data_IF_744740770163
#
_entry.id   IF_744740770163
#
_cell.length_a   1.000
_cell.length_b   1.000
_cell.length_c   1.000
_cell.angle_alpha   90.00
_cell.angle_beta   90.00
_cell.angle_gamma   90.00
#
_symmetry.space_group_name_H-M   'P 1'
#
loop_
_entity.id
_entity.type
_entity.pdbx_description
1 polymer ?
#
# COMPACT_ATOMS: atom_id res chain seq x y z
N UNK A 1 16.25 3.76 0.53
CA UNK A 1 15.22 5.12 0.65
C UNK A 1 13.72 4.35 -0.31
N UNK A 2 12.16 3.86 0.52
CA UNK A 2 11.19 3.51 0.05
C UNK A 2 10.45 5.23 0.33
N UNK A 3 9.72 5.37 -1.07
CA UNK A 3 9.16 6.14 -1.04
C UNK A 3 7.84 5.92 -2.13
N UNK A 4 6.45 6.53 -1.40
CA UNK A 4 5.39 6.24 -2.12
C UNK A 4 4.82 7.78 -2.95
N UNK A 5 4.39 7.82 -3.88
CA UNK A 5 4.26 8.65 -5.02
C UNK A 5 2.78 8.33 -5.47
N UNK A 6 1.38 8.84 -5.04
CA UNK A 6 0.38 9.08 -5.72
C UNK A 6 -0.06 10.14 -6.31
N UNK A 7 -1.35 9.87 -7.35
CA UNK A 7 -1.97 11.72 -7.65
C UNK A 7 -3.73 11.23 -7.58
N UNK A 8 -4.66 11.41 -7.75
CA UNK A 8 -5.75 11.65 -7.03
C UNK A 8 -6.02 11.58 -8.81
N UNK A 9 -6.48 10.83 -9.83
CA UNK A 9 -7.34 11.15 -11.60
C UNK A 9 -7.99 10.41 -11.45
N UNK A 10 -9.51 11.00 -11.42
CA UNK A 10 -10.54 10.43 -11.33
C UNK A 10 -11.57 11.81 -11.76
N UNK A 11 -13.15 11.10 -11.86
CA UNK A 11 -14.04 12.57 -12.33
C UNK A 11 -13.76 13.26 -10.56
N UNK A 12 -12.76 14.71 -11.02
CA UNK A 12 -13.16 15.09 -9.69
C UNK A 12 -14.56 15.70 -9.65
N UNK A 13 -14.87 16.16 -10.48
CA UNK A 13 -16.33 16.93 -10.52
C UNK A 13 -17.62 16.35 -10.24
N UNK A 14 -17.31 14.29 -9.86
CA UNK A 14 -18.67 13.64 -9.51
C UNK A 14 -17.52 13.59 -7.98
N UNK A 15 -16.48 12.78 -7.48
CA UNK A 15 -16.21 13.00 -6.28
C UNK A 15 -16.52 14.45 -4.97
N UNK A 16 -16.61 15.42 -5.91
CA UNK A 16 -16.69 16.86 -4.97
C UNK A 16 -18.12 16.61 -4.52
N UNK A 17 -19.27 15.81 -5.07
CA UNK A 17 -20.51 15.70 -5.20
C UNK A 17 -21.14 14.82 -4.59
N UNK A 18 -20.90 13.68 -4.70
CA UNK A 18 -21.02 12.39 -4.29
C UNK A 18 -21.35 12.15 -2.97
N UNK A 19 -22.18 11.53 -2.61
CA UNK A 19 -22.06 11.50 -0.79
C UNK A 19 -21.49 10.28 -0.40
N UNK A 20 -21.34 10.22 1.35
CA UNK A 20 -20.83 8.97 1.08
C UNK A 20 -21.03 7.66 1.18
N UNK A 21 -22.87 7.67 1.73
CA UNK A 21 -23.39 6.40 0.82
C UNK A 21 -23.86 6.47 -0.49
N UNK A 22 -23.56 7.11 -1.54
CA UNK A 22 -23.50 6.67 -3.11
C UNK A 22 -22.15 6.15 -3.04
N UNK A 23 -21.44 6.64 -3.02
CA UNK A 23 -19.97 5.95 -3.07
C UNK A 23 -19.36 4.81 -2.16
N UNK A 24 -19.95 4.58 -1.14
CA UNK A 24 -19.90 3.04 -0.61
C UNK A 24 -20.71 2.03 -1.18
N UNK A 25 -21.71 2.32 -1.96
CA UNK A 25 -22.65 1.69 -2.58
C UNK A 25 -22.24 1.42 -4.11
N UNK A 26 -22.10 2.55 -4.73
CA UNK A 26 -21.97 2.24 -6.33
C UNK A 26 -20.48 2.91 -6.80
N UNK A 27 -19.37 3.00 -5.80
CA UNK A 27 -17.95 3.32 -6.38
C UNK A 27 -17.21 2.06 -5.92
N UNK A 28 -15.97 2.04 -6.67
CA UNK A 28 -15.09 0.71 -6.26
C UNK A 28 -14.28 1.11 -5.26
N UNK A 29 -13.35 2.18 -5.67
CA UNK A 29 -12.33 2.93 -5.33
C UNK A 29 -12.37 4.33 -5.70
N UNK A 30 -11.43 5.01 -5.14
CA UNK A 30 -11.01 6.61 -5.79
C UNK A 30 -9.58 5.87 -6.38
N UNK A 31 -9.44 6.37 -8.12
CA UNK A 31 -8.38 6.03 -8.48
C UNK A 31 -7.10 7.02 -9.13
N UNK A 32 -6.41 6.73 -9.65
CA UNK A 32 -5.11 7.66 -9.76
C UNK A 32 -4.14 6.88 -10.28
N UNK A 33 -2.98 7.68 -10.00
CA UNK A 33 -1.65 7.29 -10.00
C UNK A 33 -0.94 6.58 -9.01
N UNK A 34 0.00 5.75 -9.04
CA UNK A 34 0.32 4.64 -7.51
C UNK A 34 2.25 4.79 -8.58
N UNK A 35 2.93 4.60 -7.14
CA UNK A 35 4.19 4.32 -7.16
C UNK A 35 4.64 4.35 -6.54
N UNK A 36 6.08 3.62 -6.57
CA UNK A 36 6.56 2.80 -4.85
C UNK A 36 8.33 3.65 -5.85
N UNK A 37 8.72 3.64 -4.95
CA UNK A 37 10.86 3.53 -5.06
C UNK A 37 11.32 2.61 -3.96
N UNK A 38 12.09 2.50 -4.51
CA UNK A 38 12.97 0.86 -3.60
C UNK A 38 14.36 1.46 -3.74
N UNK A 39 15.31 2.04 -2.93
CA UNK A 39 16.10 2.54 -3.48
C UNK A 39 16.25 3.13 -4.59
N UNK A 40 16.97 2.21 -5.92
CA UNK A 40 17.13 2.45 -7.47
C UNK A 40 15.77 2.14 -8.46
N UNK A 41 15.01 1.08 -7.56
CA UNK A 41 13.76 0.41 -8.42
C UNK A 41 12.88 1.25 -8.31
N UNK A 42 11.65 1.45 -9.33
CA UNK A 42 10.36 2.19 -9.24
C UNK A 42 9.81 0.54 -9.76
N UNK A 43 8.31 0.95 -9.33
CA UNK A 43 7.05 0.08 -9.92
C UNK A 43 6.61 0.79 -9.69
N UNK A 44 5.02 0.68 -10.17
CA UNK A 44 4.36 1.04 -10.54
C UNK A 44 4.64 2.26 -12.06
N UNK A 45 3.48 3.91 -11.82
CA UNK A 45 3.36 4.66 -12.67
C UNK A 45 2.99 5.74 -12.27
N UNK A 46 3.79 7.00 -12.06
CA UNK A 46 3.35 7.83 -11.82
C UNK A 46 3.99 9.60 -12.05
N UNK A 47 3.13 10.60 -12.75
CA UNK A 47 3.54 11.57 -13.12
C UNK A 47 2.66 13.18 -12.87
N UNK A 48 3.41 13.87 -12.41
CA UNK A 48 2.97 15.15 -11.98
C UNK A 48 2.29 16.38 -13.48
N UNK A 49 3.14 15.89 -14.36
CA UNK A 49 2.48 16.67 -15.76
C UNK A 49 1.65 17.22 -15.68
N UNK A 50 0.45 18.15 -16.52
CA UNK A 50 -0.44 17.82 -16.88
C UNK A 50 -1.40 16.78 -17.76
N UNK A 51 -2.26 16.37 -17.44
CA UNK A 51 -2.79 15.31 -18.02
C UNK A 51 -3.46 15.45 -19.23
N UNK A 52 -2.78 14.61 -20.43
CA UNK A 52 -3.61 14.48 -21.67
C UNK A 52 -5.02 14.62 -22.14
N UNK A 53 -5.28 14.98 -23.06
CA UNK A 53 -6.81 14.44 -23.17
C UNK A 53 -7.02 12.80 -22.77
N UNK A 54 -7.67 12.45 -22.43
CA UNK A 54 -8.23 11.01 -22.31
C UNK A 54 -7.58 10.07 -21.36
N UNK A 55 -6.56 10.95 -20.31
CA UNK A 55 -5.59 9.97 -19.48
C UNK A 55 -5.77 9.61 -18.46
N UNK A 56 -6.23 8.36 -17.98
CA UNK A 56 -7.39 8.48 -16.70
C UNK A 56 -5.72 7.63 -15.77
N UNK A 57 -6.33 8.02 -14.57
CA UNK A 57 -5.89 6.89 -13.05
C UNK A 57 -6.76 5.41 -13.02
N UNK A 58 -5.16 4.59 -13.17
CA UNK A 58 -5.96 3.11 -13.21
C UNK A 58 -5.85 1.91 -11.95
N UNK A 59 -4.79 2.72 -10.99
CA UNK A 59 -4.93 2.48 -10.18
C UNK A 59 -5.81 2.81 -8.56
N UNK A 60 -6.44 1.48 -8.16
CA UNK A 60 -7.19 1.48 -7.12
C UNK A 60 -6.33 2.46 -5.91
N UNK A 61 -6.61 3.37 -5.36
CA UNK A 61 -5.65 4.02 -4.25
C UNK A 61 -5.78 3.59 -2.69
N UNK A 62 -7.33 3.96 -2.40
CA UNK A 62 -7.21 3.23 -1.23
C UNK A 62 -7.07 1.69 -0.59
N UNK A 63 -7.02 0.47 -2.00
CA UNK A 63 -6.86 -0.79 -1.94
C UNK A 63 -5.25 -0.68 -1.82
N UNK A 64 -4.02 0.25 -2.57
CA UNK A 64 -2.75 0.44 -2.13
C UNK A 64 -2.27 0.60 -0.93
N UNK A 65 -3.14 1.62 -0.41
CA UNK A 65 -2.54 1.86 0.88
C UNK A 65 -3.19 0.88 1.66
N UNK A 66 -4.67 0.31 2.10
CA UNK A 66 -4.65 -0.94 2.46
C UNK A 66 -3.50 -2.24 2.21
N UNK A 67 -3.22 -2.47 1.35
CA UNK A 67 -2.15 -3.53 1.44
C UNK A 67 -1.27 -3.07 2.07
N UNK A 68 -0.57 -1.88 1.90
CA UNK A 68 0.63 -1.50 2.42
C UNK A 68 0.50 -1.56 3.99
N UNK A 69 -0.51 -0.61 4.37
CA UNK A 69 -1.03 -1.00 6.27
C UNK A 69 -1.20 -2.44 6.35
N UNK A 70 -1.37 -3.00 5.58
CA UNK A 70 -1.57 -4.87 6.24
C UNK A 70 -0.36 -5.62 5.97
N UNK A 71 0.56 -5.36 5.06
CA UNK A 71 1.52 -5.63 5.06
C UNK A 71 2.58 -5.32 6.06
N UNK A 72 2.40 -4.20 6.57
CA UNK A 72 2.88 -3.67 7.93
C UNK A 72 2.53 -4.49 9.31
N UNK A 73 1.00 -4.53 9.17
CA UNK A 73 0.51 -5.47 10.48
C UNK A 73 1.56 -6.91 10.16
N UNK A 74 1.25 -7.40 8.86
CA UNK A 74 2.01 -9.00 8.96
C UNK A 74 3.24 -8.90 9.41
N UNK A 75 3.88 -7.62 8.77
CA UNK A 75 5.71 -7.63 9.45
C UNK A 75 5.68 -7.62 10.70
N UNK A 76 4.73 -6.70 11.31
CA UNK A 76 4.52 -6.83 12.69
C UNK A 76 4.63 -7.47 13.48
N UNK A 77 3.37 -8.66 13.13
CA UNK A 77 2.65 -10.05 13.90
C UNK A 77 3.93 -10.77 13.38
N UNK A 78 4.39 -11.40 12.30
CA UNK A 78 4.33 -12.87 11.58
C UNK A 78 6.07 -12.21 11.11
N UNK A 79 6.70 -11.17 11.09
CA UNK A 79 7.98 -10.96 10.50
C UNK A 79 8.47 -11.19 8.86
N UNK A 80 6.95 -11.13 8.35
CA UNK A 80 6.67 -11.55 7.06
C UNK A 80 5.41 -11.07 6.75
N UNK A 81 5.08 -10.29 5.13
CA UNK A 81 4.32 -10.45 4.35
C UNK A 81 4.75 -10.16 2.91
N UNK A 82 3.58 -10.88 1.87
CA UNK A 82 3.68 -10.01 0.79
C UNK A 82 2.75 -10.12 -0.11
N UNK A 83 2.39 -9.34 -1.09
CA UNK A 83 1.00 -9.13 -1.42
C UNK A 83 1.29 -8.95 -3.01
N UNK A 84 0.20 -9.61 -3.97
CA UNK A 84 0.36 -9.70 -5.35
C UNK A 84 -0.01 -7.84 -5.70
N UNK A 85 0.91 -7.68 -6.67
CA UNK A 85 0.88 -6.83 -7.53
C UNK A 85 -0.39 -6.19 -8.27
N UNK A 86 -1.00 -4.84 -7.97
CA UNK A 86 -2.18 -5.21 -9.38
C UNK A 86 -1.59 -5.18 -10.81
N UNK A 87 -2.87 -5.58 -11.79
CA UNK A 87 -2.60 -5.93 -13.12
C UNK A 87 -1.74 -7.22 -13.59
N UNK A 88 -1.24 -8.16 -12.68
CA UNK A 88 -0.68 -9.41 -13.00
C UNK A 88 -1.11 -10.08 -12.07
N UNK A 89 -1.19 -11.60 -12.34
CA UNK A 89 -1.23 -12.70 -11.36
C UNK A 89 -0.39 -13.34 -10.81
N UNK A 90 0.93 -12.94 -10.86
CA UNK A 90 2.08 -13.76 -10.72
C UNK A 90 3.38 -13.01 -10.05
N UNK A 91 2.97 -10.92 -10.24
CA UNK A 91 3.92 -10.29 -9.14
C UNK A 91 3.58 -9.90 -8.09
N UNK A 92 4.43 -9.94 -7.13
CA UNK A 92 4.23 -9.69 -5.86
C UNK A 92 5.43 -8.84 -5.23
N UNK A 93 5.18 -8.23 -4.07
CA UNK A 93 6.01 -7.40 -3.57
C UNK A 93 6.09 -8.45 -2.09
N UNK A 94 7.31 -8.64 -2.06
CA UNK A 94 7.60 -9.78 -0.50
C UNK A 94 8.34 -8.78 -0.04
N UNK A 95 7.82 -8.85 1.79
CA UNK A 95 8.76 -7.95 2.61
C UNK A 95 8.82 -9.37 3.83
N UNK A 96 10.05 -8.76 4.16
CA UNK A 96 10.84 -9.62 5.52
C UNK A 96 11.29 -8.75 6.78
N UNK A 97 11.14 -9.07 7.81
CA UNK A 97 11.91 -8.25 8.72
C UNK A 97 13.44 -8.93 9.62
N UNK A 98 14.12 -8.16 9.45
CA UNK A 98 15.52 -8.97 9.69
C UNK A 98 16.24 -7.69 10.70
N UNK A 99 16.87 -7.17 11.81
CA UNK A 99 17.66 -6.65 12.50
C UNK A 99 17.07 -5.30 12.57
N UNK A 100 15.88 -5.02 12.48
CA UNK A 100 15.45 -3.84 12.63
C UNK A 100 15.22 -2.64 10.88
N UNK A 101 15.77 -3.85 9.67
CA UNK A 101 15.05 -3.87 8.82
C UNK A 101 14.12 -4.22 8.03
N UNK A 102 13.34 -3.88 6.98
CA UNK A 102 12.57 -4.61 6.13
C UNK A 102 13.64 -4.79 4.85
N UNK A 103 13.75 -6.14 4.42
CA UNK A 103 13.81 -6.44 3.42
C UNK A 103 12.73 -6.56 1.93
N UNK A 104 13.28 -5.64 0.83
CA UNK A 104 11.87 -5.93 0.16
C UNK A 104 12.38 -6.58 -1.47
N UNK A 105 11.36 -7.33 -1.69
CA UNK A 105 11.73 -8.06 -3.53
C UNK A 105 10.45 -7.80 -4.03
N UNK A 106 10.75 -7.99 -5.23
CA UNK A 106 10.25 -8.15 -6.24
C UNK A 106 9.99 -10.06 -6.50
N UNK A 107 8.77 -10.25 -6.17
CA UNK A 107 8.82 -11.62 -6.41
C UNK A 107 7.95 -12.27 -7.32
N UNK A 108 8.19 -13.53 -7.56
CA UNK A 108 6.85 -13.81 -8.68
C UNK A 108 6.67 -15.48 -8.11
N UNK A 109 5.04 -15.48 -8.21
CA UNK A 109 4.60 -16.47 -7.13
C UNK A 109 4.66 -17.58 -8.38
N UNK A 110 5.29 -18.67 -8.14
CA UNK A 110 5.28 -20.08 -9.01
C UNK A 110 4.10 -20.69 -8.53
N UNK A 111 3.13 -20.49 -7.54
CA UNK A 111 1.91 -21.71 -7.52
C UNK A 111 0.61 -21.13 -7.85
N UNK A 112 0.59 -20.01 -7.97
CA UNK A 112 -0.52 -19.09 -8.68
C UNK A 112 -1.72 -19.39 -7.53
N UNK A 113 -1.36 -18.31 -6.27
CA UNK A 113 -2.92 -18.57 -5.89
C UNK A 113 -3.57 -17.58 -5.83
N UNK A 114 -4.88 -17.66 -5.38
CA UNK A 114 -5.91 -16.97 -5.79
C UNK A 114 -5.79 -16.32 -4.67
N UNK A 115 -4.90 -15.68 -3.62
CA UNK A 115 -5.27 -15.26 -2.38
C UNK A 115 -4.12 -13.88 -2.63
N UNK A 116 -4.37 -12.88 -2.20
CA UNK A 116 -3.97 -11.29 -2.70
C UNK A 116 -3.21 -10.55 -1.63
N UNK A 117 -2.74 -11.33 -0.09
CA UNK A 117 -1.57 -11.20 0.42
C UNK A 117 -1.56 -12.39 1.41
N UNK A 118 -0.44 -12.86 1.64
CA UNK A 118 0.32 -13.61 2.69
C UNK A 118 0.81 -13.18 3.87
N UNK A 119 0.91 -14.11 5.12
CA UNK A 119 1.88 -13.52 5.74
C UNK A 119 2.88 -14.35 6.79
N UNK A 120 2.94 -15.96 5.76
CA UNK A 120 3.59 -16.92 5.99
C UNK A 120 4.87 -17.20 5.03
N UNK A 121 5.87 -17.66 5.35
CA UNK A 121 6.59 -17.87 4.15
C UNK A 121 6.93 -19.12 3.52
N UNK A 122 6.22 -18.88 2.57
CA UNK A 122 6.24 -20.74 2.28
C UNK A 122 7.68 -21.41 1.01
N UNK A 123 7.96 -20.55 0.64
CA UNK A 123 9.44 -20.52 0.40
C UNK A 123 8.67 -20.47 -1.27
N UNK A 124 7.89 -20.04 -2.09
CA UNK A 124 7.21 -20.23 -3.12
C UNK A 124 7.34 -19.26 -3.81
N UNK A 125 8.20 -18.34 -3.70
CA UNK A 125 8.47 -17.16 -4.60
C UNK A 125 10.25 -17.88 -5.52
N UNK A 126 9.78 -16.71 -6.90
CA UNK A 126 11.12 -16.80 -7.63
C UNK A 126 11.27 -15.08 -7.35
N UNK A 127 12.49 -14.30 -8.37
CA UNK A 127 13.14 -13.20 -7.91
C UNK A 127 13.59 -12.81 -9.17
N UNK A 128 12.80 -12.31 -10.31
CA UNK A 128 13.68 -12.75 -11.59
C UNK A 128 14.55 -11.16 -12.08
N UNK A 129 13.62 -10.13 -11.12
CA UNK A 129 13.86 -8.31 -11.09
C UNK A 129 14.93 -8.57 -10.12
N UNK A 130 14.73 -8.01 -8.75
CA UNK A 130 15.70 -7.15 -8.03
C UNK A 130 14.49 -8.22 -6.69
N UNK A 131 15.88 -8.35 -5.76
CA UNK A 131 15.82 -8.73 -4.38
C UNK A 131 16.46 -8.26 -3.10
N UNK A 132 16.24 -7.86 -1.58
CA UNK A 132 16.83 -8.03 -0.55
C UNK A 132 17.17 -6.79 -0.60
N UNK A 133 16.19 -5.59 -1.09
CA UNK A 133 16.79 -4.34 -1.12
C UNK A 133 16.31 -3.96 0.42
N UNK A 134 17.53 -3.25 1.48
CA UNK A 134 17.44 -3.19 2.67
C UNK A 134 16.53 -1.84 2.94
N UNK A 135 15.90 -1.77 3.72
CA UNK A 135 15.28 -0.35 3.95
C UNK A 135 14.93 -0.25 5.59
N UNK A 136 14.99 0.95 6.58
CA UNK A 136 14.79 0.63 8.15
C UNK A 136 13.33 0.84 8.39
N UNK A 137 13.18 -0.03 9.12
CA UNK A 137 11.65 -0.27 9.40
C UNK A 137 10.60 1.00 9.67
N UNK A 138 11.61 1.78 10.55
CA UNK A 138 11.36 2.86 10.89
C UNK A 138 10.30 3.53 9.51
N UNK A 139 11.51 3.98 8.85
CA UNK A 139 11.36 4.37 6.94
C UNK A 139 10.36 3.85 6.46
N UNK A 140 10.36 2.97 6.07
CA UNK A 140 9.07 2.16 5.84
C UNK A 140 7.91 2.09 6.16
N UNK A 141 7.75 2.08 7.63
CA UNK A 141 6.68 2.55 8.32
C UNK A 141 6.09 3.70 8.31
N UNK A 142 7.34 5.07 8.72
CA UNK A 142 6.72 6.31 8.45
C UNK A 142 6.71 6.86 7.08
N UNK A 143 6.88 6.12 6.02
CA UNK A 143 6.40 6.58 4.84
C UNK A 143 4.78 6.24 4.14
N UNK A 144 4.83 4.96 4.76
CA UNK A 144 3.52 4.25 4.31
C UNK A 144 2.48 5.13 5.68
N UNK A 145 2.78 5.66 6.73
CA UNK A 145 1.52 5.96 7.18
C UNK A 145 1.65 7.52 7.00
N UNK A 146 2.34 8.59 6.69
CA UNK A 146 2.49 9.65 6.60
C UNK A 146 1.78 10.08 4.82
N UNK A 147 2.05 9.03 4.09
CA UNK A 147 1.62 8.76 2.77
C UNK A 147 -0.06 8.74 2.60
N UNK A 148 -0.29 7.51 3.86
CA UNK A 148 -2.07 7.25 3.48
C UNK A 148 -3.06 8.39 4.55
N UNK A 149 -2.15 8.73 5.43
CA UNK A 149 -2.66 10.46 6.53
C UNK A 149 -2.85 11.34 5.04
N UNK A 150 -1.90 11.76 4.34
CA UNK A 150 -1.79 12.83 3.08
C UNK A 150 -3.13 12.11 2.39
N UNK A 151 -3.35 11.32 1.54
CA UNK A 151 -4.20 10.61 1.10
C UNK A 151 -5.89 10.95 1.32
N UNK A 152 -5.81 10.88 2.97
CA UNK A 152 -7.03 10.47 3.65
C UNK A 152 -7.63 11.87 3.86
N UNK A 153 -6.10 12.65 4.23
CA UNK A 153 -6.60 14.76 4.24
C UNK A 153 -6.51 14.84 2.66
N UNK A 154 -6.45 14.63 1.87
CA UNK A 154 -6.69 15.20 0.32
C UNK A 154 -7.90 14.89 0.04
N UNK A 155 -8.48 13.68 0.50
CA UNK A 155 -10.08 13.20 -0.01
C UNK A 155 -10.55 13.95 0.98
N UNK A 156 -10.79 13.91 2.17
CA UNK A 156 -11.48 14.71 3.01
C UNK A 156 -11.51 16.11 2.60
N UNK A 157 -10.70 16.79 2.09
CA UNK A 157 -10.54 18.48 1.19
C UNK A 157 -11.53 18.53 0.38
N UNK A 158 -11.28 17.65 -0.62
CA UNK A 158 -11.93 17.19 -2.07
C UNK A 158 -13.59 17.08 -1.65
N UNK A 159 -13.89 16.25 -0.41
CA UNK A 159 -15.21 16.35 -0.15
C UNK A 159 -14.85 15.50 1.30
N UNK A 160 -16.00 16.43 2.35
CA UNK A 160 -15.84 15.81 3.87
C UNK A 160 -16.53 14.87 3.75
N UNK A 161 -17.91 14.30 2.94
CA UNK A 161 -18.76 13.20 3.15
C UNK A 161 -17.66 11.88 2.38
N UNK A 162 -17.09 12.25 1.48
CA UNK A 162 -16.02 11.02 1.54
C UNK A 162 -15.09 10.70 2.45
N UNK A 163 -14.77 11.92 3.23
CA UNK A 163 -14.00 11.37 4.44
C UNK A 163 -14.75 10.63 5.57
N UNK A 164 -16.06 10.66 5.54
CA UNK A 164 -16.99 9.36 6.78
C UNK A 164 -17.12 8.37 5.87
N UNK A 165 -16.87 7.95 4.60
CA UNK A 165 -17.46 6.80 3.55
C UNK A 165 -16.33 5.51 4.60
N UNK A 166 -16.65 4.44 4.32
CA UNK A 166 -16.13 2.75 4.29
C UNK A 166 -14.95 3.22 4.69
N UNK A 167 -14.07 2.88 3.36
CA UNK A 167 -12.88 2.88 2.82
C UNK A 167 -11.80 3.88 3.66
N UNK A 168 -12.50 5.14 3.74
CA UNK A 168 -11.48 5.85 4.28
C UNK A 168 -11.63 5.64 5.78
N UNK A 169 -12.76 5.46 6.23
CA UNK A 169 -12.43 5.56 8.17
C UNK A 169 -11.77 4.30 7.96
N UNK A 170 -11.78 2.73 7.05
CA UNK A 170 -10.66 1.61 7.27
C UNK A 170 -9.31 2.15 7.15
N UNK A 171 -8.90 3.38 6.70
CA UNK A 171 -7.72 3.31 6.10
C UNK A 171 -7.50 4.10 7.79
N UNK A 172 -8.37 5.05 8.32
CA UNK A 172 -8.42 5.71 9.35
C UNK A 172 -7.91 5.10 11.07
N UNK A 173 -8.87 3.77 11.04
CA UNK A 173 -8.67 2.83 12.08
C UNK A 173 -7.58 2.12 12.15
N UNK A 174 -6.80 1.53 10.59
CA UNK A 174 -5.84 1.16 10.96
C UNK A 174 -4.61 2.21 11.24
N UNK A 175 -4.27 3.08 10.93
CA UNK A 175 -3.61 4.00 10.81
C UNK A 175 -3.46 4.42 12.67
N UNK A 176 -4.77 4.60 13.14
CA UNK A 176 -5.08 5.05 14.32
C UNK A 176 -4.72 3.74 15.87
N UNK A 177 -4.68 2.87 15.05
CA UNK A 177 -4.72 1.23 15.98
C UNK A 177 -2.59 1.43 15.52
N UNK A 178 -1.93 2.05 15.20
CA UNK A 178 -0.49 2.09 14.98
C UNK A 178 0.31 3.49 15.47
N UNK A 179 -0.13 4.20 15.98
CA UNK A 179 -0.16 5.87 16.42
C UNK A 179 0.81 5.21 18.14
N UNK A 180 0.97 4.02 18.13
CA UNK A 180 1.94 3.76 19.48
C UNK A 180 3.46 2.93 18.99
N UNK A 181 4.19 4.22 19.01
CA UNK A 181 5.91 3.70 17.94
C UNK A 181 6.68 3.15 19.73
N UNK A 182 6.15 2.68 20.93
CA UNK A 182 7.09 2.41 21.81
C UNK A 182 6.43 0.69 22.09
N UNK A 183 5.67 0.05 20.95
CA UNK A 183 5.18 -1.73 21.22
C UNK A 183 6.76 -1.98 21.23
N UNK A 184 6.99 -2.99 21.90
CA UNK A 184 7.86 -3.92 21.94
C UNK A 184 7.69 -5.09 20.66
N UNK A 185 8.92 -4.87 19.79
CA UNK A 185 9.16 -5.38 18.78
C UNK A 185 8.31 -7.12 19.28
N UNK A 186 7.53 -8.00 18.76
CA UNK A 186 7.01 -9.33 19.37
C UNK A 186 8.27 -10.35 19.07
N UNK A 187 8.93 -10.27 19.96
CA UNK A 187 9.87 -11.17 20.74
C UNK A 187 10.11 -12.48 20.29
N UNK A 188 9.24 -12.60 19.10
CA UNK A 188 8.99 -14.40 18.20
C UNK A 188 10.02 -14.05 16.91
N UNK A 189 11.73 -13.26 17.22
CA UNK A 189 12.58 -13.66 16.21
C UNK A 189 13.76 -14.25 17.42
N UNK A 190 13.47 -15.12 18.29
CA UNK A 190 14.49 -15.71 18.96
C UNK A 190 13.71 -17.23 18.74
N UNK A 191 14.94 -18.35 18.05
CA UNK A 191 15.13 -19.29 17.87
C UNK A 191 14.29 -19.85 16.67
N UNK A 192 14.72 -20.45 15.36
CA UNK A 192 14.56 -21.15 14.91
C UNK A 192 15.16 -21.36 13.29
#
# INVERSE_FOLDING_TARGET
MFKIYYRIVDDMDELKKVSSKEFDDEYADIFGFFSIRIGIEIEGFYHDRELRDGEMGHEMLTAWFELYLTALEGLYEFGYAAFREAGTLDSWLEFRMKDNQVQISAAKDTLHNSEYILFIDEKRFEYPRWRDIEIPFADFRGEIINQTKSFVYEVKSLNSELGESQLIQSLLSKINSRNDPTGPFPTCLRDH
#
